data_IF_418448012942
#
_entry.id   IF_418448012942
#
_cell.length_a   1.000
_cell.length_b   1.000
_cell.length_c   1.000
_cell.angle_alpha   90.00
_cell.angle_beta   90.00
_cell.angle_gamma   90.00
#
_symmetry.space_group_name_H-M   'P 1'
#
loop_
_entity.id
_entity.type
_entity.pdbx_description
1 polymer ?
#
# COMPACT_ATOMS: atom_id res chain seq x y z
N UNK A 1 -9.11 -17.63 33.42
CA UNK A 1 -7.68 -18.48 32.79
C UNK A 1 -6.69 -17.44 33.53
N UNK A 2 -6.24 -17.11 34.45
CA UNK A 2 -4.82 -16.42 34.35
C UNK A 2 -3.64 -17.50 33.46
N UNK A 3 -3.36 -16.89 32.27
CA UNK A 3 -2.30 -16.99 31.55
C UNK A 3 -1.01 -17.40 32.16
N UNK A 4 -0.21 -18.32 32.15
CA UNK A 4 1.09 -18.98 32.89
C UNK A 4 2.02 -17.73 32.21
N UNK A 5 3.01 -17.34 33.32
CA UNK A 5 3.92 -16.22 32.92
C UNK A 5 5.01 -17.19 31.83
N UNK A 6 4.90 -16.55 30.44
CA UNK A 6 6.15 -17.04 29.35
C UNK A 6 7.23 -17.41 29.79
N UNK A 7 8.08 -19.14 29.98
CA UNK A 7 9.33 -19.13 30.36
C UNK A 7 10.41 -18.56 29.92
N UNK A 8 11.51 -18.01 30.75
CA UNK A 8 12.29 -17.28 30.58
C UNK A 8 13.16 -17.75 29.09
N UNK A 9 13.10 -16.51 28.09
CA UNK A 9 13.68 -16.75 26.88
C UNK A 9 15.51 -17.14 26.80
N UNK A 10 15.98 -18.36 26.65
CA UNK A 10 17.87 -18.65 26.90
C UNK A 10 18.09 -16.98 25.89
N UNK A 11 19.19 -16.72 26.17
CA UNK A 11 20.06 -15.83 25.50
C UNK A 11 20.76 -16.21 24.00
N UNK A 12 21.46 -16.17 23.10
CA UNK A 12 22.72 -16.45 22.35
C UNK A 12 23.54 -17.01 23.16
N UNK A 13 24.10 -18.34 23.59
CA UNK A 13 25.36 -18.08 23.55
C UNK A 13 26.45 -18.36 22.26
N UNK A 14 27.75 -18.24 22.57
CA UNK A 14 28.91 -17.50 21.91
C UNK A 14 29.20 -19.04 20.65
N UNK A 15 29.15 -20.11 20.63
CA UNK A 15 28.89 -21.19 20.17
C UNK A 15 28.01 -21.36 18.83
N UNK A 16 26.87 -20.69 19.64
CA UNK A 16 25.31 -20.70 18.68
C UNK A 16 25.38 -19.26 17.72
N UNK A 17 26.29 -18.44 18.38
CA UNK A 17 26.48 -17.61 17.45
C UNK A 17 27.49 -17.72 16.17
N UNK A 18 28.81 -18.19 16.91
CA UNK A 18 29.49 -18.56 15.61
C UNK A 18 29.57 -19.54 14.63
N UNK A 19 28.47 -20.78 14.84
CA UNK A 19 27.55 -21.20 13.66
C UNK A 19 26.35 -20.42 12.64
N UNK A 20 25.51 -19.67 13.62
CA UNK A 20 24.76 -18.41 12.67
C UNK A 20 25.69 -18.00 12.01
N UNK A 21 26.78 -17.15 12.31
CA UNK A 21 27.35 -15.73 11.45
C UNK A 21 28.48 -16.21 10.25
N UNK A 22 28.36 -17.59 10.76
CA UNK A 22 29.45 -18.43 9.32
C UNK A 22 29.32 -17.59 7.90
N UNK A 23 27.88 -17.95 7.48
CA UNK A 23 27.48 -17.87 5.93
C UNK A 23 27.76 -16.25 5.57
N UNK A 24 27.32 -15.56 6.42
CA UNK A 24 27.31 -14.06 6.41
C UNK A 24 28.99 -13.26 6.61
N UNK A 25 29.47 -14.17 7.31
CA UNK A 25 31.10 -13.95 7.12
C UNK A 25 31.61 -13.94 5.94
N UNK A 26 31.39 -15.18 5.48
CA UNK A 26 32.04 -16.06 3.90
C UNK A 26 31.45 -15.36 2.69
N UNK A 27 30.75 -14.14 3.36
CA UNK A 27 29.88 -13.48 2.33
C UNK A 27 30.14 -12.07 3.00
N UNK A 28 31.56 -11.46 3.30
CA UNK A 28 31.69 -9.92 3.88
C UNK A 28 31.03 -9.30 4.61
N UNK A 29 30.13 -10.06 5.13
CA UNK A 29 29.00 -9.74 6.39
C UNK A 29 29.84 -9.34 7.56
N UNK A 30 29.87 -8.60 8.50
CA UNK A 30 30.50 -8.47 9.93
C UNK A 30 29.09 -8.82 10.95
N UNK A 31 29.79 -9.26 11.55
CA UNK A 31 28.86 -8.89 13.10
C UNK A 31 29.33 -7.47 13.55
N UNK A 32 27.84 -6.99 13.99
CA UNK A 32 28.14 -5.67 15.05
C UNK A 32 27.44 -6.28 16.22
N UNK A 33 28.50 -6.11 16.90
CA UNK A 33 28.76 -6.79 18.24
C UNK A 33 27.63 -5.78 19.80
N UNK A 34 28.59 -4.58 19.51
CA UNK A 34 27.30 -3.29 20.00
C UNK A 34 25.87 -3.15 19.55
N UNK A 35 25.41 -3.32 18.06
CA UNK A 35 24.38 -3.70 18.18
C UNK A 35 23.33 -4.35 17.76
N UNK A 36 24.11 -6.06 18.45
CA UNK A 36 23.53 -7.22 18.69
C UNK A 36 23.18 -7.65 19.49
N UNK A 37 21.64 -7.85 20.23
CA UNK A 37 21.30 -8.17 21.49
C UNK A 37 20.65 -9.63 21.39
N UNK A 38 21.67 -10.06 22.41
CA UNK A 38 21.49 -11.70 22.22
C UNK A 38 20.72 -12.22 23.30
N UNK A 39 20.43 -11.62 24.06
CA UNK A 39 18.80 -11.71 25.38
C UNK A 39 17.65 -12.03 24.53
N UNK A 40 17.35 -10.91 23.04
CA UNK A 40 16.46 -11.06 22.68
C UNK A 40 17.05 -11.90 20.92
N UNK A 41 18.10 -12.81 21.19
CA UNK A 41 18.55 -13.36 20.27
C UNK A 41 18.18 -12.51 18.35
N UNK A 42 18.44 -11.61 18.90
CA UNK A 42 19.01 -10.85 17.78
C UNK A 42 20.37 -10.26 17.33
N UNK A 43 21.03 -10.42 16.35
CA UNK A 43 22.19 -10.34 15.81
C UNK A 43 22.05 -9.44 14.59
N UNK A 44 22.96 -8.10 14.89
CA UNK A 44 22.81 -7.10 13.69
C UNK A 44 24.36 -7.23 12.82
N UNK A 45 24.14 -7.06 11.71
CA UNK A 45 25.54 -7.03 10.75
C UNK A 45 25.63 -5.61 11.11
N UNK A 46 27.36 -4.87 10.54
CA UNK A 46 27.79 -3.93 10.16
C UNK A 46 27.59 -3.32 8.44
N UNK A 47 26.77 -1.73 8.83
CA UNK A 47 26.21 -1.23 7.95
C UNK A 47 26.99 -1.78 6.40
N UNK A 48 26.27 -1.76 5.15
CA UNK A 48 27.47 -1.92 4.24
C UNK A 48 26.71 -0.55 3.17
N UNK A 49 27.57 0.49 3.12
CA UNK A 49 27.63 1.38 2.02
C UNK A 49 27.22 1.19 0.50
N UNK A 50 26.04 1.33 -0.42
CA UNK A 50 26.04 1.67 -1.43
C UNK A 50 25.85 2.81 -2.39
N UNK A 51 27.15 2.78 -3.09
CA UNK A 51 27.19 4.05 -4.07
C UNK A 51 25.97 4.19 -4.67
N UNK A 52 25.83 5.72 -4.85
CA UNK A 52 24.83 5.98 -5.94
C UNK A 52 25.15 5.32 -7.27
N UNK A 53 24.40 4.40 -8.08
CA UNK A 53 24.12 4.87 -9.42
C UNK A 53 23.05 4.81 -10.28
N UNK A 54 23.00 4.61 -11.44
CA UNK A 54 21.55 4.62 -12.01
C UNK A 54 20.13 4.08 -11.58
N UNK A 55 20.05 2.74 -10.94
CA UNK A 55 18.85 2.17 -10.23
C UNK A 55 18.65 3.11 -9.06
N UNK A 56 19.28 3.19 -8.29
CA UNK A 56 19.39 3.96 -6.61
C UNK A 56 20.14 5.10 -6.24
N UNK A 57 19.93 5.87 -5.23
CA UNK A 57 20.38 7.11 -4.61
C UNK A 57 21.56 6.37 -3.58
N UNK A 58 22.67 6.92 -3.25
CA UNK A 58 23.26 6.49 -2.56
C UNK A 58 22.53 5.59 -1.22
N UNK A 59 23.05 4.62 -0.21
CA UNK A 59 22.42 4.26 0.61
C UNK A 59 22.94 3.62 1.59
N UNK A 60 22.84 2.97 2.72
CA UNK A 60 23.35 1.82 3.71
C UNK A 60 22.18 0.38 3.68
N UNK A 61 22.99 -0.23 3.80
CA UNK A 61 21.77 -1.76 3.57
C UNK A 61 22.36 -2.06 5.32
N UNK A 62 21.79 -2.42 5.92
CA UNK A 62 21.77 -3.47 7.15
C UNK A 62 21.05 -4.71 7.01
N UNK A 63 21.63 -6.36 7.96
CA UNK A 63 20.81 -6.76 7.94
C UNK A 63 20.68 -7.25 9.02
N UNK A 64 19.81 -8.00 9.94
CA UNK A 64 19.72 -8.81 11.05
C UNK A 64 18.97 -9.95 11.11
N UNK A 65 19.56 -10.39 11.97
CA UNK A 65 18.91 -11.85 11.95
C UNK A 65 18.49 -12.48 13.29
N UNK A 66 17.41 -12.24 13.55
CA UNK A 66 16.19 -13.10 14.32
C UNK A 66 16.25 -14.42 14.70
N UNK A 67 16.99 -14.84 15.72
CA UNK A 67 16.25 -16.20 16.33
C UNK A 67 16.06 -16.30 17.29
N UNK A 68 14.18 -16.49 17.12
CA UNK A 68 13.60 -17.15 17.96
C UNK A 68 13.93 -18.48 18.75
N UNK A 69 13.66 -18.32 19.71
CA UNK A 69 13.44 -19.40 20.90
C UNK A 69 12.50 -20.71 20.34
N UNK A 70 11.52 -20.17 20.15
CA UNK A 70 10.34 -21.05 19.65
C UNK A 70 9.95 -20.85 18.23
N UNK A 71 10.66 -20.72 17.07
CA UNK A 71 10.07 -20.09 15.75
C UNK A 71 11.36 -20.54 15.04
N UNK A 72 11.06 -20.44 13.84
CA UNK A 72 11.56 -20.09 12.04
C UNK A 72 12.99 -18.87 12.74
N UNK A 73 14.18 -19.38 11.71
CA UNK A 73 15.03 -17.91 12.41
C UNK A 73 14.78 -17.18 11.05
N UNK A 74 14.72 -15.77 11.12
CA UNK A 74 14.16 -14.30 10.30
C UNK A 74 15.14 -13.77 10.18
N UNK A 75 15.57 -13.67 8.63
CA UNK A 75 16.65 -12.29 8.15
C UNK A 75 16.22 -11.26 7.88
N UNK A 76 16.17 -9.98 8.45
CA UNK A 76 16.08 -8.62 7.91
C UNK A 76 16.55 -7.99 6.81
N UNK A 77 16.39 -7.71 5.71
CA UNK A 77 17.27 -6.89 5.14
C UNK A 77 16.77 -5.27 5.30
N UNK A 78 17.50 -4.15 5.37
CA UNK A 78 16.86 -2.50 5.72
C UNK A 78 17.75 -2.15 4.93
N UNK A 79 17.07 -1.75 3.71
CA UNK A 79 18.21 -0.01 2.91
C UNK A 79 17.40 0.90 4.07
N UNK A 80 18.43 1.96 4.09
CA UNK A 80 18.14 3.17 4.98
C UNK A 80 19.02 4.50 4.07
N UNK A 81 18.13 4.95 3.78
CA UNK A 81 18.35 6.28 2.80
C UNK A 81 18.36 7.48 3.34
N UNK A 82 19.49 7.96 3.24
CA UNK A 82 20.00 9.40 4.57
C UNK A 82 19.26 10.55 3.65
N UNK A 83 18.64 11.75 4.67
CA UNK A 83 18.44 12.47 3.62
C UNK A 83 16.94 12.67 3.54
N UNK A 84 16.46 12.44 4.20
CA UNK A 84 14.84 12.09 3.73
C UNK A 84 14.24 13.18 5.56
N UNK A 85 12.58 13.30 5.21
CA UNK A 85 12.26 14.36 6.66
C UNK A 85 10.68 13.21 6.35
N UNK A 86 10.28 12.70 7.88
CA UNK A 86 9.03 12.17 8.15
C UNK A 86 8.06 13.23 8.02
N UNK A 87 6.84 12.74 7.98
CA UNK A 87 5.43 13.62 8.13
C UNK A 87 5.54 14.80 8.92
N UNK A 88 6.24 15.22 9.93
CA UNK A 88 6.22 16.07 10.56
C UNK A 88 7.40 16.92 10.57
N UNK A 89 8.06 16.90 9.15
CA UNK A 89 8.99 17.56 8.67
C UNK A 89 9.97 17.33 9.57
N UNK A 90 10.56 16.37 10.17
CA UNK A 90 11.89 15.66 10.75
C UNK A 90 12.67 14.85 10.28
N UNK A 91 14.05 15.33 10.22
CA UNK A 91 14.87 14.51 9.15
C UNK A 91 14.39 13.27 9.63
N UNK A 92 14.19 12.03 8.81
CA UNK A 92 14.02 11.26 8.99
C UNK A 92 15.01 10.30 7.84
N UNK A 93 14.81 8.87 8.15
CA UNK A 93 15.00 7.98 7.02
C UNK A 93 14.31 7.35 5.88
N UNK A 94 13.93 7.29 4.83
CA UNK A 94 13.45 6.78 3.90
C UNK A 94 13.87 4.73 4.01
N UNK A 95 13.12 4.47 4.81
CA UNK A 95 13.39 3.08 4.89
C UNK A 95 12.53 1.96 4.21
N UNK A 96 12.96 1.04 3.16
CA UNK A 96 12.85 -0.28 2.41
C UNK A 96 13.31 -1.27 3.56
N UNK A 97 12.31 -2.93 3.49
CA UNK A 97 12.46 -3.58 4.29
C UNK A 97 12.22 -4.67 3.47
N UNK A 98 12.95 -6.10 3.65
CA UNK A 98 12.70 -7.09 3.38
C UNK A 98 12.86 -8.33 4.54
N UNK A 99 11.51 -9.00 4.73
CA UNK A 99 12.02 -10.21 5.70
C UNK A 99 11.77 -11.86 4.67
N UNK A 100 12.87 -12.55 5.03
CA UNK A 100 12.84 -13.93 4.27
C UNK A 100 12.53 -14.96 6.17
N UNK A 101 12.24 -15.84 5.99
CA UNK A 101 11.79 -16.39 7.35
C UNK A 101 12.08 -18.15 7.17
N UNK A 102 12.39 -18.84 7.88
CA UNK A 102 12.63 -20.31 7.61
C UNK A 102 13.80 -20.47 7.27
N UNK A 103 14.67 -21.82 7.00
CA UNK A 103 15.62 -21.92 6.30
C UNK A 103 16.93 -22.54 7.06
N UNK A 104 17.96 -22.28 7.18
CA UNK A 104 19.22 -21.95 7.30
C UNK A 104 19.75 -20.80 7.19
N UNK A 105 20.82 -20.23 8.35
CA UNK A 105 21.27 -18.87 7.70
C UNK A 105 21.63 -18.69 6.77
N UNK A 106 22.69 -19.76 5.69
CA UNK A 106 22.87 -19.42 4.61
C UNK A 106 21.66 -19.33 3.45
N UNK A 107 21.03 -19.96 3.36
CA UNK A 107 19.77 -20.39 2.36
C UNK A 107 18.70 -19.07 2.48
N UNK A 108 18.82 -18.30 4.21
CA UNK A 108 18.11 -16.74 4.32
C UNK A 108 18.79 -15.74 3.77
N UNK A 109 20.41 -15.93 3.66
CA UNK A 109 21.35 -14.69 3.07
C UNK A 109 20.97 -15.13 1.37
N UNK A 110 21.19 -16.49 0.86
CA UNK A 110 21.17 -16.41 -0.38
C UNK A 110 19.85 -15.69 -1.34
N UNK A 111 18.58 -16.45 -0.14
CA UNK A 111 17.25 -15.39 -0.80
C UNK A 111 17.14 -13.88 -0.89
N UNK A 112 18.16 -13.21 0.18
CA UNK A 112 18.42 -12.00 0.50
C UNK A 112 18.49 -11.55 -0.92
N UNK A 113 20.09 -12.03 -0.92
CA UNK A 113 21.18 -11.52 -2.13
C UNK A 113 20.71 -12.11 -4.02
N UNK A 114 19.25 -12.30 -3.71
CA UNK A 114 18.96 -12.80 -5.32
C UNK A 114 18.22 -11.94 -5.55
N UNK A 115 17.33 -11.18 -4.44
CA UNK A 115 16.62 -9.97 -4.79
C UNK A 115 17.03 -8.59 -4.80
N UNK A 116 17.16 -8.24 -6.07
CA UNK A 116 17.92 -6.88 -6.28
C UNK A 116 17.56 -5.56 -5.63
N UNK A 117 18.32 -4.25 -5.04
CA UNK A 117 17.73 -3.59 -4.15
C UNK A 117 16.50 -2.72 -4.96
N UNK A 118 16.72 -2.55 -6.07
CA UNK A 118 15.43 -2.23 -6.96
C UNK A 118 14.26 -2.49 -7.04
N UNK A 119 14.32 -3.68 -6.32
CA UNK A 119 12.69 -4.34 -5.83
C UNK A 119 12.40 -3.73 -4.66
N UNK A 120 12.80 -3.80 -3.74
CA UNK A 120 12.18 -2.88 -2.44
C UNK A 120 12.46 -1.13 -2.40
N UNK A 121 13.06 -0.70 -3.35
CA UNK A 121 13.24 0.70 -3.78
C UNK A 121 13.56 1.26 -5.10
N UNK A 122 12.27 2.05 -5.15
CA UNK A 122 11.63 2.36 -6.68
C UNK A 122 12.08 3.72 -6.82
N UNK A 123 12.75 3.94 -7.85
CA UNK A 123 12.96 5.10 -8.18
C UNK A 123 12.34 5.44 -9.48
N UNK A 124 12.01 6.82 -9.73
CA UNK A 124 11.03 7.11 -10.66
C UNK A 124 11.37 8.78 -11.17
N UNK A 125 10.62 9.08 -12.07
CA UNK A 125 10.45 10.38 -12.55
C UNK A 125 9.74 11.21 -11.41
N UNK A 126 10.55 12.24 -10.68
CA UNK A 126 10.18 12.93 -9.00
C UNK A 126 9.82 12.48 -8.40
N UNK A 127 9.59 11.02 -8.18
CA UNK A 127 9.51 10.07 -6.71
C UNK A 127 10.32 9.57 -6.40
N UNK A 128 10.09 8.86 -5.25
CA UNK A 128 10.92 7.53 -4.33
C UNK A 128 9.89 6.36 -3.90
N UNK A 129 9.98 4.94 -3.95
CA UNK A 129 9.55 4.69 -2.85
C UNK A 129 10.29 3.49 -2.09
N UNK A 130 10.16 3.48 -0.72
CA UNK A 130 10.44 2.47 -0.03
C UNK A 130 9.48 1.46 0.39
N UNK A 131 9.77 0.03 -0.19
CA UNK A 131 8.43 -0.99 0.36
C UNK A 131 8.75 -1.91 1.53
N UNK A 132 8.03 -2.38 2.18
CA UNK A 132 8.27 -3.67 2.65
C UNK A 132 7.42 -4.36 2.68
N UNK A 133 8.87 -5.62 2.46
CA UNK A 133 8.30 -7.14 1.95
C UNK A 133 8.56 -8.12 2.33
N UNK A 134 7.74 -9.66 2.40
CA UNK A 134 8.82 -10.60 2.94
C UNK A 134 8.39 -11.65 2.01
N UNK A 135 9.24 -12.95 2.08
CA UNK A 135 8.72 -13.64 1.39
C UNK A 135 7.40 -14.43 1.20
N UNK A 136 6.51 -14.48 0.48
CA UNK A 136 5.44 -15.86 0.40
C UNK A 136 5.55 -17.18 1.00
N UNK A 137 6.80 -17.65 0.53
CA UNK A 137 7.41 -18.83 1.45
C UNK A 137 8.32 -18.64 2.00
N UNK A 138 8.17 -19.68 3.19
CA UNK A 138 9.17 -20.23 4.60
C UNK A 138 10.02 -20.62 4.36
N UNK A 139 10.00 -21.49 3.03
CA UNK A 139 11.02 -22.98 2.88
C UNK A 139 12.22 -22.32 1.75
N UNK A 140 13.12 -22.74 0.94
CA UNK A 140 14.05 -23.00 0.36
C UNK A 140 13.15 -23.03 -1.04
N UNK A 141 12.78 -22.22 -1.57
CA UNK A 141 12.48 -21.90 -3.22
C UNK A 141 14.01 -21.82 -3.39
N UNK A 142 14.74 -22.21 -5.07
CA UNK A 142 15.88 -21.29 -5.41
C UNK A 142 15.93 -20.06 -5.52
N UNK A 143 17.02 -19.47 -5.12
CA UNK A 143 17.16 -18.15 -5.01
C UNK A 143 17.00 -17.70 -6.17
N UNK A 144 15.82 -16.92 -6.34
CA UNK A 144 15.36 -16.28 -7.58
C UNK A 144 15.40 -14.43 -7.59
N UNK A 145 15.72 -13.69 -8.58
CA UNK A 145 15.15 -12.36 -8.33
C UNK A 145 13.61 -11.76 -8.60
N UNK A 146 13.05 -12.46 -9.31
CA UNK A 146 11.16 -12.61 -9.55
C UNK A 146 10.80 -13.74 -8.50
N UNK A 147 11.33 -13.96 -7.23
CA UNK A 147 10.68 -14.37 -6.08
C UNK A 147 9.74 -13.84 -5.72
N UNK A 148 8.73 -14.85 -4.96
CA UNK A 148 6.63 -14.35 -4.67
C UNK A 148 7.20 -13.65 -3.32
N UNK A 149 7.31 -12.21 -3.68
CA UNK A 149 6.98 -11.30 -2.29
C UNK A 149 5.42 -10.68 -2.25
N UNK A 150 5.37 -10.76 -0.74
CA UNK A 150 4.45 -9.71 -0.12
C UNK A 150 4.13 -8.49 0.51
N UNK A 151 4.16 -7.68 -0.35
CA UNK A 151 4.04 -6.23 -0.40
C UNK A 151 2.98 -5.95 1.26
N UNK A 152 3.59 -5.97 1.87
CA UNK A 152 2.54 -4.96 3.55
C UNK A 152 2.53 -3.53 3.29
N UNK A 153 3.80 -2.98 3.12
CA UNK A 153 3.45 -1.67 3.29
C UNK A 153 4.62 -0.66 2.12
N UNK A 154 4.30 0.59 1.98
CA UNK A 154 5.64 1.52 1.34
C UNK A 154 5.24 2.81 1.89
N UNK A 155 6.57 3.60 1.69
CA UNK A 155 6.48 5.13 2.46
C UNK A 155 6.92 5.37 0.78
N UNK A 156 6.46 6.41 0.09
CA UNK A 156 6.95 7.19 -0.96
C UNK A 156 6.64 8.45 -0.72
N UNK A 157 7.80 9.25 -1.52
CA UNK A 157 8.14 11.10 -1.73
C UNK A 157 8.35 11.38 -3.15
N UNK A 158 7.23 12.36 -3.07
CA UNK A 158 7.31 13.02 -4.51
C UNK A 158 8.00 14.62 -4.32
N UNK A 159 8.91 14.73 -5.25
CA UNK A 159 9.04 16.40 -5.30
C UNK A 159 8.63 17.41 -5.64
N UNK A 160 7.26 16.77 -6.34
CA UNK A 160 6.50 17.60 -6.94
C UNK A 160 5.46 18.05 -5.46
N UNK A 161 5.54 19.45 -5.12
CA UNK A 161 4.09 19.55 -3.91
C UNK A 161 5.23 18.72 -2.58
N UNK A 162 5.73 18.41 -2.74
CA UNK A 162 6.71 18.03 -1.12
C UNK A 162 5.58 16.94 -0.50
N UNK A 163 5.18 16.13 -1.48
CA UNK A 163 4.03 15.10 -1.03
C UNK A 163 4.83 13.55 -0.36
N UNK A 164 4.01 13.31 0.88
CA UNK A 164 4.43 11.95 0.80
C UNK A 164 3.30 11.30 0.75
N UNK A 165 3.54 10.19 0.67
CA UNK A 165 2.54 8.84 0.61
C UNK A 165 3.08 7.33 1.44
N UNK A 166 1.79 7.20 2.25
CA UNK A 166 1.97 6.08 2.63
C UNK A 166 0.74 4.83 2.38
N UNK A 167 1.63 4.04 1.63
CA UNK A 167 0.54 2.62 1.49
C UNK A 167 1.07 1.63 2.65
N UNK A 168 -0.75 1.27 2.75
CA UNK A 168 -0.46 -0.36 3.48
C UNK A 168 -1.21 -1.42 3.23
N UNK A 169 -1.39 -2.30 3.18
CA UNK A 169 -2.17 -3.62 2.38
C UNK A 169 -2.14 -4.67 4.04
N UNK A 170 -3.23 -4.77 4.27
CA UNK A 170 -3.85 -5.84 5.09
C UNK A 170 -3.45 -7.63 4.14
N UNK A 171 -2.95 -8.84 4.83
CA UNK A 171 -2.71 -10.26 4.33
C UNK A 171 -4.34 -10.63 4.16
N UNK A 172 -5.49 -10.09 4.73
CA UNK A 172 -6.64 -10.71 4.49
C UNK A 172 -7.38 -10.19 3.16
N UNK A 173 -7.76 -10.97 1.97
CA UNK A 173 -8.38 -11.10 1.26
C UNK A 173 -9.39 -10.29 1.18
N UNK A 174 -9.90 -9.74 0.61
CA UNK A 174 -11.07 -8.69 0.05
C UNK A 174 -10.90 -7.83 0.97
N UNK A 175 -10.19 -7.23 1.78
CA UNK A 175 -9.80 -6.19 2.66
C UNK A 175 -9.25 -5.33 1.53
N UNK A 176 -9.47 -3.68 1.13
CA UNK A 176 -8.79 -3.22 0.31
C UNK A 176 -7.53 -2.51 0.90
N UNK A 177 -6.13 -1.91 0.50
CA UNK A 177 -4.99 -1.25 0.85
C UNK A 177 -5.79 0.43 0.95
N UNK A 178 -4.99 0.72 1.75
CA UNK A 178 -4.62 2.39 2.01
C UNK A 178 -3.75 3.21 1.74
N UNK A 179 -4.47 3.85 1.54
CA UNK A 179 -3.35 5.03 0.63
C UNK A 179 -3.12 6.53 1.64
N UNK A 180 -2.40 6.77 2.20
CA UNK A 180 -2.53 8.25 3.14
C UNK A 180 -1.58 9.14 2.29
N UNK A 181 -1.70 10.56 2.19
CA UNK A 181 -1.21 12.14 1.44
C UNK A 181 -0.73 12.59 2.49
N UNK A 182 0.32 13.15 2.66
CA UNK A 182 0.33 14.86 3.77
C UNK A 182 1.67 15.17 2.99
N UNK A 183 1.93 16.24 3.80
CA UNK A 183 2.47 17.09 3.17
C UNK A 183 3.53 17.46 4.04
N UNK A 184 5.26 17.31 3.39
CA UNK A 184 6.55 16.96 4.08
C UNK A 184 6.52 18.44 5.02
N UNK A 185 6.50 19.70 3.99
CA UNK A 185 6.67 21.02 4.62
C UNK A 185 5.38 21.46 5.25
N UNK A 186 4.54 20.88 5.38
CA UNK A 186 3.37 21.17 6.40
C UNK A 186 2.47 21.81 5.21
N UNK A 187 2.66 22.39 4.88
CA UNK A 187 1.65 23.54 3.49
C UNK A 187 0.64 22.64 3.24
N UNK A 188 -0.58 22.88 3.53
CA UNK A 188 -1.77 22.59 3.26
C UNK A 188 -1.81 22.97 1.64
N UNK A 189 -2.67 21.53 0.70
CA UNK A 189 -2.81 21.18 -0.77
C UNK A 189 -4.03 21.10 -0.93
N UNK A 190 -4.64 22.16 -1.99
CA UNK A 190 -5.93 21.84 -2.34
C UNK A 190 -6.08 20.61 -3.24
N UNK A 191 -6.01 19.47 -2.85
CA UNK A 191 -6.25 18.60 -3.66
C UNK A 191 -8.01 17.87 -4.00
N UNK A 192 -8.08 17.99 -5.05
CA UNK A 192 -9.30 17.18 -5.41
C UNK A 192 -9.67 16.46 -5.49
N UNK A 193 -11.20 15.96 -5.08
CA UNK A 193 -11.64 14.65 -4.39
C UNK A 193 -11.20 13.34 -5.38
N UNK A 194 -11.28 13.72 -7.24
CA UNK A 194 -11.36 12.70 -7.88
C UNK A 194 -10.20 12.78 -8.53
N UNK A 195 -8.55 13.29 -7.73
CA UNK A 195 -7.44 12.96 -7.84
C UNK A 195 -6.89 11.66 -8.53
N UNK A 196 -7.49 10.88 -7.61
CA UNK A 196 -6.93 9.43 -7.75
C UNK A 196 -7.68 8.61 -8.22
N UNK A 197 -9.42 9.07 -8.18
CA UNK A 197 -10.25 8.37 -8.66
C UNK A 197 -10.63 8.17 -9.71
N UNK A 198 -9.67 9.24 -10.97
CA UNK A 198 -9.39 9.26 -11.96
C UNK A 198 -8.57 7.83 -12.87
N UNK A 199 -7.85 7.31 -12.27
CA UNK A 199 -6.95 6.33 -12.41
C UNK A 199 -8.03 4.77 -12.73
N UNK A 200 -9.24 4.71 -12.20
CA UNK A 200 -10.24 4.01 -12.72
C UNK A 200 -10.94 3.37 -11.26
N UNK A 201 -11.41 1.88 -11.85
CA UNK A 201 -12.35 1.02 -10.55
C UNK A 201 -11.83 0.65 -9.20
N UNK A 202 -10.37 0.53 -9.32
CA UNK A 202 -9.86 0.29 -8.38
C UNK A 202 -9.49 1.29 -7.20
N UNK A 203 -9.96 2.47 -7.56
CA UNK A 203 -9.74 3.87 -6.59
C UNK A 203 -10.88 4.23 -6.01
N UNK A 204 -10.93 4.59 -4.91
CA UNK A 204 -11.89 5.38 -4.15
C UNK A 204 -11.47 6.57 -4.29
N UNK A 205 -12.78 7.90 -3.77
CA UNK A 205 -12.18 9.49 -3.62
C UNK A 205 -11.24 9.92 -3.16
N UNK A 206 -10.65 10.61 -3.13
CA UNK A 206 -9.79 10.91 -2.26
C UNK A 206 -10.78 11.84 -0.90
N UNK A 207 -10.50 11.49 0.20
CA UNK A 207 -11.14 12.52 1.21
C UNK A 207 -10.04 13.34 2.36
N UNK A 208 -10.38 14.13 2.89
CA UNK A 208 -9.76 15.08 3.38
C UNK A 208 -9.77 14.87 4.90
N UNK A 209 -8.68 14.57 5.60
CA UNK A 209 -8.89 13.96 7.20
C UNK A 209 -7.62 15.26 8.08
N UNK A 210 -7.59 15.37 9.26
CA UNK A 210 -6.98 16.74 9.65
C UNK A 210 -5.35 16.74 9.19
N UNK A 211 -4.57 16.10 9.30
CA UNK A 211 -3.41 15.82 8.90
C UNK A 211 -3.22 15.15 7.27
N UNK A 212 -4.07 15.79 6.06
CA UNK A 212 -3.83 15.41 5.50
C UNK A 212 -4.68 15.11 4.25
N UNK A 213 -4.50 13.52 3.33
CA UNK A 213 -5.24 13.07 2.81
C UNK A 213 -5.54 11.44 2.39
N UNK A 214 -7.08 10.92 2.68
CA UNK A 214 -6.85 9.24 2.17
C UNK A 214 -7.34 9.18 1.19
N UNK A 215 -7.45 7.67 0.87
CA UNK A 215 -8.24 6.96 0.07
C UNK A 215 -7.80 5.33 0.02
N UNK A 216 -8.76 4.64 -0.70
CA UNK A 216 -8.94 3.30 -0.64
C UNK A 216 -8.07 2.67 -1.74
N UNK A 217 -7.88 1.39 -2.03
CA UNK A 217 -7.10 1.17 -2.86
C UNK A 217 -8.11 -0.52 -3.07
N UNK A 218 -8.70 -1.41 -4.03
CA UNK A 218 -9.12 -2.11 -4.09
C UNK A 218 -8.29 -3.35 -5.02
N UNK A 219 -7.88 -4.08 -4.52
CA UNK A 219 -6.84 -5.29 -4.65
C UNK A 219 -7.38 -6.61 -5.35
N UNK A 220 -7.04 -6.96 -6.25
CA UNK A 220 -7.52 -8.14 -6.91
C UNK A 220 -6.64 -9.48 -6.42
N UNK A 221 -7.12 -10.65 -6.45
CA UNK A 221 -5.94 -11.65 -6.15
C UNK A 221 -5.80 -11.90 -4.90
N UNK A 222 -5.40 -12.85 -4.62
CA UNK A 222 -5.06 -13.52 -3.23
C UNK A 222 -3.05 -13.64 -3.33
N UNK A 223 -2.28 -13.79 -1.87
CA UNK A 223 -1.01 -13.96 -2.11
C UNK A 223 -0.02 -13.41 -2.61
N UNK A 224 0.99 -13.91 -3.30
CA UNK A 224 1.65 -13.07 -4.00
C UNK A 224 0.84 -12.32 -5.51
N UNK A 225 -0.27 -12.88 -5.79
CA UNK A 225 -1.23 -12.10 -7.18
C UNK A 225 -1.40 -10.61 -6.59
N UNK A 226 -1.94 -10.82 -5.48
CA UNK A 226 -2.79 -9.42 -4.51
C UNK A 226 -1.28 -8.87 -4.43
N UNK A 227 -0.20 -8.96 -4.10
CA UNK A 227 0.81 -7.90 -3.72
C UNK A 227 1.54 -7.25 -5.01
N UNK A 228 1.30 -8.71 -5.82
CA UNK A 228 1.68 -7.92 -7.33
C UNK A 228 0.96 -6.47 -7.67
N UNK A 229 -0.46 -7.10 -7.65
CA UNK A 229 -1.70 -5.69 -7.79
C UNK A 229 -1.03 -4.43 -7.32
N UNK A 230 -1.12 -4.86 -6.01
CA UNK A 230 -0.54 -3.92 -5.27
C UNK A 230 0.63 -2.67 -5.74
N UNK A 231 1.84 -3.75 -6.15
CA UNK A 231 2.98 -3.12 -6.30
C UNK A 231 2.72 -2.04 -7.72
N UNK A 232 2.09 -3.11 -8.88
CA UNK A 232 1.14 -2.23 -10.12
C UNK A 232 0.74 -1.18 -9.91
N UNK A 233 -0.15 -0.99 -8.63
CA UNK A 233 -1.34 -0.06 -9.20
C UNK A 233 -0.19 1.25 -8.10
N UNK A 234 0.40 0.81 -7.38
CA UNK A 234 1.36 1.94 -6.43
C UNK A 234 2.60 2.40 -7.22
N UNK A 235 2.68 2.02 -8.44
CA UNK A 235 3.54 2.31 -9.78
C UNK A 235 3.10 3.58 -10.28
N UNK A 236 1.74 2.88 -10.36
CA UNK A 236 1.00 3.63 -11.37
C UNK A 236 0.21 5.20 -10.56
N UNK A 237 -0.04 4.95 -9.97
CA UNK A 237 -0.39 6.10 -8.69
C UNK A 237 0.90 7.21 -8.67
N UNK A 238 2.01 6.80 -8.26
CA UNK A 238 3.12 7.54 -8.09
C UNK A 238 3.67 8.23 -9.30
N UNK A 239 3.72 7.77 -10.60
CA UNK A 239 3.70 8.14 -11.65
C UNK A 239 2.66 9.36 -11.98
N UNK A 240 1.64 8.75 -11.84
CA UNK A 240 0.01 10.14 -12.18
C UNK A 240 0.79 11.02 -10.90
N UNK A 241 1.21 10.92 -9.80
CA UNK A 241 0.96 12.23 -8.50
C UNK A 241 2.08 12.63 -9.28
N UNK A 242 3.01 12.49 -9.37
CA UNK A 242 4.49 12.88 -9.92
C UNK A 242 4.31 13.97 -11.09
N UNK A 243 3.78 13.69 -12.30
CA UNK A 243 3.17 13.74 -13.53
C UNK A 243 2.32 15.29 -12.99
N UNK A 244 0.97 14.66 -12.17
CA UNK A 244 0.18 15.73 -12.26
C UNK A 244 0.45 16.92 -11.22
N UNK A 245 1.10 16.84 -10.15
CA UNK A 245 1.37 17.80 -9.19
C UNK A 245 2.64 18.80 -9.63
N UNK A 246 3.34 17.78 -10.67
CA UNK A 246 4.74 18.96 -11.34
C UNK A 246 3.93 20.62 -12.08
N UNK A 247 2.44 19.82 -13.00
CA UNK A 247 1.85 20.60 -13.86
C UNK A 247 0.96 21.73 -13.24
N UNK A 248 0.60 22.95 -13.51
CA UNK A 248 -0.67 23.39 -13.00
C UNK A 248 -1.68 23.12 -12.57
N UNK A 249 -2.47 23.22 -11.70
CA UNK A 249 -4.16 22.53 -11.61
C UNK A 249 -4.77 22.17 -12.45
N UNK A 250 -5.10 23.74 -13.24
CA UNK A 250 -6.06 23.22 -14.67
C UNK A 250 -5.65 22.82 -15.20
N UNK A 251 -4.09 21.94 -15.95
CA UNK A 251 -4.17 20.78 -16.65
C UNK A 251 -3.74 19.99 -16.10
N UNK A 252 -4.33 19.26 -14.93
CA UNK A 252 -5.15 18.39 -14.25
C UNK A 252 -6.65 18.07 -15.43
N UNK A 253 -7.10 19.35 -14.95
CA UNK A 253 -8.90 19.28 -15.70
C UNK A 253 -8.70 18.97 -17.50
N UNK A 254 -7.88 19.74 -17.78
CA UNK A 254 -7.56 19.69 -19.25
C UNK A 254 -7.17 18.29 -19.71
N UNK A 255 -6.34 17.50 -19.08
CA UNK A 255 -5.75 16.36 -19.87
C UNK A 255 -6.66 15.34 -19.24
N UNK A 256 -7.59 15.49 -18.12
CA UNK A 256 -8.23 14.15 -17.68
C UNK A 256 -9.57 14.44 -17.91
N UNK A 257 -10.43 15.79 -18.12
CA UNK A 257 -11.44 15.51 -18.41
C UNK A 257 -12.73 14.63 -18.16
N UNK A 258 -12.72 13.75 -19.64
CA UNK A 258 -13.58 11.99 -19.62
C UNK A 258 -13.19 11.31 -18.24
N UNK A 259 -11.90 11.25 -17.66
CA UNK A 259 -11.86 10.35 -16.75
C UNK A 259 -12.64 11.04 -15.63
N UNK A 260 -12.08 12.18 -15.10
CA UNK A 260 -13.17 12.90 -13.84
C UNK A 260 -14.51 12.77 -14.06
N UNK A 261 -14.87 12.78 -15.14
CA UNK A 261 -16.63 12.55 -15.95
C UNK A 261 -17.18 11.57 -15.66
N UNK A 262 -15.75 10.44 -15.62
CA UNK A 262 -16.22 8.64 -15.29
C UNK A 262 -15.88 8.39 -14.02
N UNK A 263 -15.36 9.47 -13.21
CA UNK A 263 -15.32 9.37 -11.70
C UNK A 263 -16.33 10.10 -11.16
N UNK A 264 -16.79 10.85 -11.52
CA UNK A 264 -18.30 11.77 -10.96
C UNK A 264 -19.74 10.64 -11.69
N UNK A 265 -19.61 10.04 -12.77
CA UNK A 265 -20.40 9.19 -13.28
C UNK A 265 -20.52 8.04 -12.27
N UNK A 266 -20.07 7.30 -12.01
CA UNK A 266 -18.99 6.14 -10.51
C UNK A 266 -19.82 6.81 -9.47
N UNK A 267 -19.84 8.00 -9.08
CA UNK A 267 -20.16 8.20 -8.05
C UNK A 267 -21.90 8.35 -7.99
N UNK A 268 -22.21 8.69 -9.11
CA UNK A 268 -23.69 8.44 -9.13
C UNK A 268 -24.66 6.60 -8.99
N UNK A 269 -23.57 5.86 -9.23
CA UNK A 269 -24.22 4.53 -9.27
C UNK A 269 -25.43 4.05 -7.38
N UNK A 270 -25.24 4.98 -6.78
CA UNK A 270 -25.64 4.11 -5.50
C UNK A 270 -27.15 5.37 -5.52
N UNK A 271 -26.79 6.63 -5.99
CA UNK A 271 -27.96 7.24 -6.02
C UNK A 271 -28.98 6.74 -7.31
N UNK A 272 -28.44 6.07 -8.25
CA UNK A 272 -29.09 5.14 -9.35
C UNK A 272 -29.95 4.12 -9.25
N UNK A 273 -29.18 3.49 -7.97
CA UNK A 273 -29.41 2.16 -7.53
C UNK A 273 -30.91 2.39 -6.55
N UNK A 274 -30.73 3.64 -5.66
CA UNK A 274 -31.76 4.02 -5.19
C UNK A 274 -32.55 4.45 -5.96
N UNK A 275 -32.79 5.39 -6.72
CA UNK A 275 -33.58 5.77 -7.74
C UNK A 275 -34.74 5.12 -8.65
N UNK A 276 -33.78 3.75 -8.67
CA UNK A 276 -34.79 2.52 -9.92
C UNK A 276 -35.58 1.54 -8.45
N UNK A 277 -34.82 1.21 -7.28
CA UNK A 277 -35.85 1.08 -6.08
C UNK A 277 -37.07 1.72 -6.11
N UNK A 278 -36.68 2.58 -5.47
CA UNK A 278 -37.73 3.63 -5.99
C UNK A 278 -39.20 3.55 -6.97
N UNK A 279 -38.13 3.85 -8.00
CA UNK A 279 -39.26 3.66 -9.52
C UNK A 279 -39.85 2.14 -9.39
N UNK A 280 -39.21 1.16 -8.81
CA UNK A 280 -39.78 -0.43 -9.30
C UNK A 280 -40.69 -0.47 -8.14
N UNK A 281 -40.72 0.39 -7.35
CA UNK A 281 -41.75 -0.30 -6.11
C UNK A 281 -42.69 0.78 -6.43
N UNK A 282 -42.64 1.71 -6.69
CA UNK A 282 -43.97 2.46 -7.32
C UNK A 282 -44.61 2.06 -8.70
N UNK A 283 -43.82 1.28 -9.84
CA UNK A 283 -44.27 0.86 -11.15
C UNK A 283 -45.10 -0.49 -10.33
N UNK A 284 -44.33 -1.58 -9.36
CA UNK A 284 -44.95 -2.30 -9.00
C UNK A 284 -46.55 -2.22 -8.44
N UNK A 285 -46.76 -0.82 -7.33
CA UNK A 285 -48.15 -0.35 -6.93
C UNK A 285 -48.88 0.08 -7.96
N UNK A 286 -48.37 0.23 -8.88
CA UNK A 286 -49.52 0.65 -10.05
C UNK A 286 -50.02 -0.46 -11.04
N UNK A 287 -48.59 -1.37 -11.07
CA UNK A 287 -49.46 -2.87 -12.08
C UNK A 287 -49.72 -3.70 -11.41
N UNK A 288 -50.03 -3.86 -9.84
CA UNK A 288 -50.36 -4.74 -9.48
C UNK A 288 -51.72 -5.14 -9.51
N UNK A 289 -52.83 -4.38 -9.38
CA UNK A 289 -54.15 -4.46 -9.70
C UNK A 289 -54.70 -5.40 -11.20
N UNK A 290 -53.58 -5.20 -11.73
CA UNK A 290 -53.54 -5.78 -13.32
C UNK A 290 -52.99 -7.40 -13.82
N UNK A 291 -52.05 -7.13 -12.40
CA UNK A 291 -51.25 -8.37 -12.53
C UNK A 291 -51.76 -9.86 -12.41
N UNK A 292 -51.68 -11.02 -12.75
CA UNK A 292 -52.32 -12.40 -12.00
C UNK A 292 -51.49 -12.98 -11.58
N UNK A 293 -51.60 -13.60 -10.67
CA UNK A 293 -50.66 -14.26 -9.40
C UNK A 293 -49.70 -15.11 -9.65
N UNK A 294 -49.88 -15.51 -10.58
CA UNK A 294 -49.00 -16.37 -11.34
C UNK A 294 -47.61 -15.95 -12.61
N UNK A 295 -47.83 -14.58 -12.56
CA UNK A 295 -47.22 -14.27 -13.53
C UNK A 295 -45.71 -13.76 -12.74
N UNK A 296 -44.70 -14.38 -13.33
CA UNK A 296 -42.86 -14.56 -13.60
C UNK A 296 -42.68 -13.03 -13.63
N UNK A 297 -42.95 -12.23 -14.18
CA UNK A 297 -43.20 -10.64 -14.03
C UNK A 297 -43.15 -9.93 -12.38
N UNK A 298 -44.75 -10.48 -11.67
CA UNK A 298 -44.55 -10.28 -10.69
C UNK A 298 -43.52 -10.66 -9.59
N UNK A 299 -42.87 -12.18 -9.67
CA UNK A 299 -41.70 -12.74 -9.15
C UNK A 299 -40.47 -11.92 -8.92
N UNK A 300 -40.26 -11.52 -10.43
CA UNK A 300 -39.06 -10.51 -11.02
C UNK A 300 -39.29 -9.26 -9.81
N UNK A 301 -40.79 -8.85 -10.07
CA UNK A 301 -40.50 -7.37 -9.76
C UNK A 301 -39.96 -7.42 -7.63
N UNK A 302 -40.98 -8.80 -7.37
CA UNK A 302 -40.98 -8.74 -6.22
C UNK A 302 -39.15 -9.27 -5.44
N UNK A 303 -38.66 -9.90 -5.87
CA UNK A 303 -37.62 -10.11 -5.89
C UNK A 303 -36.27 -9.19 -6.11
N UNK A 304 -36.49 -8.16 -7.14
CA UNK A 304 -35.46 -6.55 -7.48
C UNK A 304 -35.10 -6.17 -6.21
N UNK A 305 -35.79 -5.93 -5.55
CA UNK A 305 -35.66 -5.15 -4.21
C UNK A 305 -34.59 -5.29 -3.56
N UNK A 306 -34.28 -6.74 -2.86
CA UNK A 306 -33.91 -7.56 -2.31
C UNK A 306 -32.35 -7.80 -3.06
N UNK A 307 -32.59 -8.17 -4.14
CA UNK A 307 -31.63 -8.42 -5.05
C UNK A 307 -30.52 -7.29 -5.13
N UNK A 308 -30.80 -5.94 -5.50
CA UNK A 308 -30.36 -4.70 -5.40
C UNK A 308 -29.88 -4.24 -4.19
N UNK A 309 -30.38 -4.58 -3.27
CA UNK A 309 -30.54 -4.43 -1.55
C UNK A 309 -28.61 -5.31 -1.62
N UNK A 310 -29.00 -6.51 -1.68
CA UNK A 310 -28.11 -7.63 -1.33
C UNK A 310 -26.87 -7.01 -2.53
N UNK A 311 -26.89 -6.37 -3.84
CA UNK A 311 -25.67 -5.94 -4.58
C UNK A 311 -24.97 -4.81 -3.97
N UNK A 312 -25.65 -4.08 -3.42
CA UNK A 312 -25.45 -2.45 -3.23
C UNK A 312 -24.75 -3.08 -1.56
N UNK A 313 -24.77 -4.11 -0.76
CA UNK A 313 -24.47 -4.17 0.58
C UNK A 313 -23.30 -5.28 0.47
N UNK A 314 -23.11 -5.98 -0.56
CA UNK A 314 -22.25 -6.71 -1.24
C UNK A 314 -21.07 -5.40 -2.07
N UNK A 315 -21.01 -4.17 -1.85
CA UNK A 315 -20.21 -3.40 -2.36
C UNK A 315 -19.59 -3.09 -1.52
N UNK A 316 -17.94 -3.50 -1.02
CA UNK A 316 -17.13 -3.28 -0.21
C UNK A 316 -17.02 -2.16 0.63
N UNK A 317 -17.92 -1.03 0.57
CA UNK A 317 -18.30 0.34 0.89
C UNK A 317 -19.34 0.72 1.03
N UNK A 318 -20.11 1.13 2.33
CA UNK A 318 -21.28 1.43 2.31
C UNK A 318 -21.24 2.69 1.48
N UNK A 319 -22.13 2.68 0.43
CA UNK A 319 -22.56 3.74 -0.60
C UNK A 319 -23.28 5.11 0.12
N UNK A 320 -21.89 5.87 0.22
CA UNK A 320 -22.32 7.74 0.43
C UNK A 320 -23.55 8.24 -0.82
N UNK A 321 -24.73 8.15 -0.51
CA UNK A 321 -25.14 9.10 -1.14
C UNK A 321 -25.59 10.04 -1.37
N UNK A 322 -24.23 10.94 -2.02
CA UNK A 322 -24.20 12.19 -2.60
C UNK A 322 -24.28 12.66 -4.04
N UNK A 323 -24.89 14.04 -4.57
CA UNK A 323 -25.04 14.48 -5.45
C UNK A 323 -23.35 14.48 -5.83
N UNK A 324 -22.59 14.08 -6.74
CA UNK A 324 -21.29 14.89 -6.59
C UNK A 324 -21.15 15.78 -7.68
N UNK A 325 -20.40 17.12 -6.98
CA UNK A 325 -20.15 18.09 -7.38
C UNK A 325 -19.63 18.03 -8.88
N UNK A 326 -19.80 19.11 -10.02
CA UNK A 326 -19.90 19.11 -11.30
C UNK A 326 -18.20 18.95 -11.25
N UNK A 327 -17.73 18.19 -12.33
CA UNK A 327 -15.65 18.24 -11.99
C UNK A 327 -15.51 19.68 -13.06
N UNK A 328 -15.51 20.41 -12.35
CA UNK A 328 -15.00 22.11 -12.90
C UNK A 328 -13.32 21.84 -12.38
N UNK A 329 -12.57 23.07 -13.78
CA UNK A 329 -11.40 23.32 -13.88
C UNK A 329 -10.98 24.52 -12.65
N UNK A 330 -9.83 23.95 -12.12
CA UNK A 330 -9.35 24.36 -11.14
C UNK A 330 -8.43 26.00 -11.51
N UNK A 331 -9.04 26.79 -10.56
CA UNK A 331 -8.38 28.42 -11.30
C UNK A 331 -6.93 28.65 -10.74
N UNK A 332 -6.83 27.82 -9.16
CA UNK A 332 -5.72 28.49 -8.36
C UNK A 332 -4.40 27.88 -9.49
N UNK A 333 -3.16 28.71 -9.16
CA UNK A 333 -2.29 28.56 -10.37
C UNK A 333 -1.28 27.52 -9.53
N UNK A 334 -1.32 26.78 -8.34
CA UNK A 334 -0.62 26.46 -7.80
C UNK A 334 -1.22 25.26 -6.99
N UNK A 335 -0.62 23.85 -6.81
CA UNK A 335 -1.73 23.23 -5.44
C UNK A 335 -1.40 23.42 -4.11
N UNK A 336 -0.33 24.15 -3.94
CA UNK A 336 -0.21 24.84 -2.47
C UNK A 336 -1.26 25.59 -2.13
N UNK A 337 -2.02 25.83 -1.22
CA UNK A 337 -2.61 27.03 -0.24
C UNK A 337 -1.20 28.04 0.37
N UNK A 338 -1.68 29.07 -0.25
CA UNK A 338 -0.39 30.02 0.42
C UNK A 338 -1.18 29.55 2.13
N UNK A 339 -0.28 29.67 2.72
CA UNK A 339 -0.65 30.09 3.98
C UNK A 339 -1.15 31.69 4.32
N UNK A 340 -2.33 31.93 4.28
CA UNK A 340 -3.00 33.00 4.89
C UNK A 340 -2.43 33.77 6.05
#
# INVERSE_FOLDING_TARGET
MRSAPSAPVTPLSHHEILGLVEPYTRAGRHLDLPASDRAARRLQFKPLAHAACAEHPALQEVLQLECPQDGPPRLLRTLHLPGYADMDGRPTELQAVLVATGGTPGELLARMQAVPLSRQLVVGPGYLAAKTMAFEQRTAAEPAADAPLLMSAAVAQLEAAALGLRYKQSPVKGISAEIEFDTRDGTALALPDDLVAVLGWSWARLVKRQAGWHTRLRLRGDGFKRSRDGEAKLALVLRHLAQTLAEPPARFHERLAGARWAAAARRCIPLLGAGLLVAAAWQFAQLEPDLPKESVLRLLMFHLPPIVLVALFCMNELPRVEIPPVPRRLRQPQWRLNAA
#
